data_IF_667318643130
#
_entry.id   IF_667318643130
#
_cell.length_a   1.000
_cell.length_b   1.000
_cell.length_c   1.000
_cell.angle_alpha   90.00
_cell.angle_beta   90.00
_cell.angle_gamma   90.00
#
_symmetry.space_group_name_H-M   'P 1'
#
loop_
_entity.id
_entity.type
_entity.pdbx_description
1 polymer ?
#
# COMPACT_ATOMS: atom_id res chain seq x y z
N UNK A 1 16.64 6.29 3.53
CA UNK A 1 17.86 6.51 2.47
C UNK A 1 18.04 7.81 1.67
N UNK A 2 18.71 8.56 2.08
CA UNK A 2 18.99 9.93 0.88
C UNK A 2 19.45 9.07 -0.52
N UNK A 3 19.64 8.85 -1.75
CA UNK A 3 20.20 9.21 -2.93
C UNK A 3 20.81 10.36 -3.01
N UNK A 4 22.69 10.24 -3.22
CA UNK A 4 22.69 11.36 -3.18
C UNK A 4 23.39 11.45 -4.81
N UNK A 5 23.29 12.64 -4.61
CA UNK A 5 23.45 13.14 -6.41
C UNK A 5 21.97 13.73 -7.29
N UNK A 6 21.08 13.44 -6.98
CA UNK A 6 19.55 13.95 -7.55
C UNK A 6 19.46 15.31 -7.71
N UNK A 7 18.88 16.03 -8.54
CA UNK A 7 18.25 17.40 -8.83
C UNK A 7 17.23 17.45 -7.77
N UNK A 8 17.19 18.52 -6.85
CA UNK A 8 16.39 19.06 -5.90
C UNK A 8 14.73 18.42 -6.39
N UNK A 9 14.05 18.27 -7.62
CA UNK A 9 13.10 18.28 -8.43
C UNK A 9 12.61 16.46 -8.49
N UNK A 10 13.62 15.53 -9.19
CA UNK A 10 13.76 14.64 -8.59
C UNK A 10 13.63 13.90 -7.54
N UNK A 11 14.62 14.62 -6.56
CA UNK A 11 14.51 13.91 -5.03
C UNK A 11 13.13 14.00 -4.53
N UNK A 12 12.56 15.23 -4.42
CA UNK A 12 11.07 15.60 -4.06
C UNK A 12 9.78 14.47 -4.93
N UNK A 13 10.16 14.02 -6.10
CA UNK A 13 9.16 13.10 -6.95
C UNK A 13 9.19 11.60 -6.31
N UNK A 14 10.52 11.63 -5.74
CA UNK A 14 10.98 10.15 -5.64
C UNK A 14 10.27 10.19 -3.88
N UNK A 15 10.88 11.05 -2.99
CA UNK A 15 10.33 11.27 -1.55
C UNK A 15 8.47 11.00 -1.81
N UNK A 16 8.12 12.09 -2.60
CA UNK A 16 6.78 12.22 -2.59
C UNK A 16 5.97 10.49 -3.05
N UNK A 17 6.75 9.87 -4.25
CA UNK A 17 6.19 8.74 -4.51
C UNK A 17 6.39 7.43 -3.46
N UNK A 18 7.09 7.48 -2.89
CA UNK A 18 8.30 6.29 -2.14
C UNK A 18 6.97 6.10 -0.51
N UNK A 19 6.66 7.52 0.18
CA UNK A 19 6.63 7.16 1.33
C UNK A 19 4.68 6.72 1.17
N UNK A 20 4.15 7.24 -0.10
CA UNK A 20 2.80 6.85 0.15
C UNK A 20 2.41 5.35 -0.10
N UNK A 21 3.64 4.65 -0.97
CA UNK A 21 3.81 3.30 -1.54
C UNK A 21 4.28 2.69 -0.34
N UNK A 22 5.31 2.95 0.25
CA UNK A 22 5.94 2.32 1.92
C UNK A 22 4.09 2.16 2.59
N UNK A 23 3.51 2.85 2.76
CA UNK A 23 2.62 3.16 3.44
C UNK A 23 1.06 2.00 2.66
N UNK A 24 0.90 2.19 1.67
CA UNK A 24 -0.32 1.43 0.74
C UNK A 24 0.40 0.06 0.84
N UNK A 25 1.45 -0.62 0.34
CA UNK A 25 2.28 -2.00 0.85
C UNK A 25 2.10 -2.33 2.47
N UNK A 26 2.11 -1.74 3.45
CA UNK A 26 1.66 -2.43 4.75
C UNK A 26 0.43 -2.23 4.84
N UNK A 27 -0.33 -1.66 4.54
CA UNK A 27 -2.13 -1.90 4.80
C UNK A 27 -2.66 -2.66 3.41
N UNK A 28 -2.08 -3.12 2.35
CA UNK A 28 -2.10 -3.79 1.63
C UNK A 28 -2.02 -5.77 2.24
N UNK A 29 -1.03 -5.99 3.18
CA UNK A 29 -0.03 -6.59 3.39
C UNK A 29 -1.29 -7.26 4.77
N UNK A 30 -1.76 -6.60 5.49
CA UNK A 30 -2.40 -6.13 6.38
C UNK A 30 -3.74 -7.06 6.04
N UNK A 31 -4.56 -6.24 4.77
CA UNK A 31 -5.43 -6.78 4.11
C UNK A 31 -5.82 -8.32 4.14
N UNK A 32 -4.32 -8.13 3.39
CA UNK A 32 -4.44 -9.96 2.76
C UNK A 32 -4.39 -10.34 4.06
N UNK A 33 -3.60 -10.68 4.65
CA UNK A 33 -3.89 -11.22 6.43
C UNK A 33 -5.21 -11.57 6.56
N UNK A 34 -5.87 -10.66 6.89
CA UNK A 34 -6.85 -10.41 7.85
C UNK A 34 -7.92 -11.46 7.10
N UNK A 35 -7.97 -11.37 5.36
CA UNK A 35 -8.51 -11.76 4.51
C UNK A 35 -8.74 -13.28 4.45
N UNK A 36 -7.08 -13.72 4.52
CA UNK A 36 -6.50 -15.04 4.70
C UNK A 36 -7.64 -15.79 6.32
N UNK A 37 -7.00 -14.83 6.87
CA UNK A 37 -7.50 -15.08 8.50
C UNK A 37 -8.99 -15.45 8.27
N UNK A 38 -10.20 -14.56 7.93
CA UNK A 38 -11.62 -14.57 7.78
C UNK A 38 -11.85 -16.03 7.12
N UNK A 39 -11.15 -16.18 6.02
CA UNK A 39 -11.50 -17.25 5.01
C UNK A 39 -10.70 -18.84 5.84
N UNK A 40 -9.96 -18.38 6.22
CA UNK A 40 -9.13 -19.72 7.56
C UNK A 40 -10.57 -19.95 8.09
N UNK A 41 -10.54 -19.18 8.97
CA UNK A 41 -11.52 -19.28 9.97
C UNK A 41 -12.59 -18.90 10.01
N UNK A 42 -13.58 -18.94 8.26
CA UNK A 42 -15.00 -19.10 8.11
C UNK A 42 -15.46 -20.43 8.10
N UNK A 43 -14.90 -21.60 8.65
CA UNK A 43 -14.71 -23.10 8.92
C UNK A 43 -14.81 -23.56 10.19
N UNK A 44 -14.12 -22.51 11.49
CA UNK A 44 -13.81 -22.43 12.82
C UNK A 44 -14.48 -21.35 13.68
N UNK A 45 -14.00 -20.42 13.56
CA UNK A 45 -13.69 -19.10 14.50
C UNK A 45 -14.90 -18.59 14.57
N UNK A 46 -15.98 -19.06 15.27
CA UNK A 46 -16.80 -18.14 16.27
C UNK A 46 -16.14 -18.04 17.53
N UNK A 47 -14.95 -18.56 17.95
CA UNK A 47 -14.16 -18.96 18.86
C UNK A 47 -13.21 -17.26 19.58
N UNK A 48 -12.11 -17.10 18.43
CA UNK A 48 -11.31 -16.28 19.31
C UNK A 48 -10.81 -15.25 18.04
N UNK A 49 -11.58 -13.84 18.30
CA UNK A 49 -11.32 -12.38 18.06
C UNK A 49 -10.75 -11.89 18.86
N UNK A 50 -9.60 -12.18 19.13
CA UNK A 50 -8.59 -11.75 19.73
C UNK A 50 -6.73 -11.90 19.49
N UNK A 51 -6.85 -11.39 17.92
CA UNK A 51 -5.45 -10.97 17.93
C UNK A 51 -5.74 -9.09 18.05
N UNK A 52 -4.61 -9.27 19.23
CA UNK A 52 -4.63 -7.85 19.92
C UNK A 52 -3.48 -6.86 18.84
N UNK A 53 -3.61 -7.39 17.26
CA UNK A 53 -2.77 -6.01 16.34
C UNK A 53 -3.86 -5.56 16.01
N UNK A 54 -3.55 -3.78 16.21
CA UNK A 54 -4.06 -2.76 15.98
C UNK A 54 -3.65 -3.17 14.41
N UNK A 55 -4.24 -3.19 13.73
CA UNK A 55 -3.73 -3.38 11.86
C UNK A 55 -4.67 -2.08 11.59
N UNK A 56 -4.65 -1.77 9.78
CA UNK A 56 -5.31 -1.09 8.97
C UNK A 56 -6.99 -1.34 9.47
N UNK A 57 -7.56 -2.89 8.73
CA UNK A 57 -8.61 -3.44 8.20
C UNK A 57 -9.61 -3.52 9.58
N UNK A 58 -8.61 -3.98 10.69
CA UNK A 58 -8.87 -3.80 12.33
C UNK A 58 -9.52 -2.47 13.10
N UNK A 59 -8.70 -2.03 12.67
CA UNK A 59 -9.62 -0.13 13.22
C UNK A 59 -10.26 0.48 12.19
N UNK A 60 -10.09 0.76 10.72
CA UNK A 60 -10.64 1.32 10.03
C UNK A 60 -11.76 0.74 9.05
N UNK A 61 -12.03 -0.81 9.18
CA UNK A 61 -12.28 -1.86 8.64
C UNK A 61 -11.98 -2.35 7.10
N UNK A 62 -12.01 -3.41 6.40
CA UNK A 62 -11.66 -3.97 4.83
C UNK A 62 -11.95 -2.52 3.92
N UNK A 63 -13.40 -2.27 3.83
CA UNK A 63 -13.51 -1.36 2.72
C UNK A 63 -12.82 0.17 2.75
N UNK A 64 -12.97 0.77 3.72
CA UNK A 64 -12.01 1.68 4.06
C UNK A 64 -10.40 1.71 3.84
N UNK A 65 -9.90 0.50 4.51
CA UNK A 65 -8.33 -0.05 3.90
C UNK A 65 -8.05 -0.11 2.45
N UNK A 66 -8.65 -0.42 1.73
CA UNK A 66 -8.71 -1.00 0.18
C UNK A 66 -8.85 0.60 -0.06
N UNK A 67 -9.79 2.00 0.05
CA UNK A 67 -10.08 2.86 -0.21
C UNK A 67 -8.33 3.73 0.29
N UNK A 68 -8.26 3.64 1.25
CA UNK A 68 -7.24 4.40 1.45
C UNK A 68 -5.85 3.81 0.87
N UNK A 69 -5.55 2.21 0.82
CA UNK A 69 -4.37 1.79 -0.15
C UNK A 69 -4.89 2.40 -2.45
N UNK A 70 -5.86 2.37 -2.70
CA UNK A 70 -6.14 3.29 -3.73
C UNK A 70 -5.66 4.63 -3.98
N UNK A 71 -6.45 5.51 -2.68
CA UNK A 71 -5.94 6.90 -2.59
C UNK A 71 -4.27 6.87 -2.81
N UNK A 72 -3.24 6.32 -1.46
CA UNK A 72 -1.79 5.99 -1.51
C UNK A 72 -1.36 5.98 -2.88
N UNK A 73 -2.43 4.92 -3.62
CA UNK A 73 -1.54 4.56 -4.95
C UNK A 73 -1.68 5.68 -6.22
N UNK A 74 -3.11 6.40 -6.00
CA UNK A 74 -3.21 8.15 -6.60
C UNK A 74 -1.87 8.83 -6.53
N UNK A 75 -1.22 9.15 -5.18
CA UNK A 75 -1.01 9.97 -4.44
C UNK A 75 0.71 10.21 -4.92
N UNK A 76 0.90 8.47 -5.36
CA UNK A 76 2.25 8.11 -6.03
C UNK A 76 2.05 8.54 -7.13
N UNK A 77 1.47 8.06 -7.96
CA UNK A 77 1.52 8.09 -9.52
C UNK A 77 1.51 10.04 -9.56
N UNK A 78 0.64 10.63 -9.26
CA UNK A 78 1.07 11.82 -9.13
C UNK A 78 1.76 12.54 -8.85
N UNK A 79 2.85 12.08 -7.92
CA UNK A 79 4.11 12.75 -7.62
C UNK A 79 4.78 12.16 -8.36
N UNK A 80 4.85 11.31 -9.52
CA UNK A 80 5.85 10.61 -10.60
C UNK A 80 5.39 11.48 -11.63
N UNK A 81 4.62 12.13 -12.04
CA UNK A 81 4.01 12.98 -13.05
C UNK A 81 4.79 13.81 -13.69
N UNK A 82 5.92 14.67 -13.26
CA UNK A 82 7.01 15.48 -13.70
C UNK A 82 8.18 14.61 -13.93
N UNK A 83 8.12 13.33 -13.96
CA UNK A 83 9.35 12.33 -14.19
C UNK A 83 8.90 12.06 -15.97
N UNK A 84 8.09 11.91 -16.39
CA UNK A 84 7.43 11.60 -17.73
C UNK A 84 6.99 9.98 -18.11
N UNK A 85 8.21 9.24 -18.76
CA UNK A 85 8.53 7.92 -18.93
C UNK A 85 9.16 7.27 -18.28
N UNK A 86 10.09 8.60 -18.40
CA UNK A 86 11.13 8.02 -16.99
C UNK A 86 11.15 6.94 -15.72
N UNK A 87 9.86 7.63 -15.28
CA UNK A 87 8.85 6.26 -13.94
C UNK A 87 8.11 5.84 -14.33
N UNK A 88 7.88 5.04 -16.11
CA UNK A 88 7.18 4.29 -16.48
C UNK A 88 7.47 2.74 -15.25
N UNK A 89 8.55 1.92 -14.94
CA UNK A 89 9.06 1.34 -14.18
C UNK A 89 8.36 1.02 -12.92
N UNK A 90 8.36 2.41 -12.10
CA UNK A 90 7.94 2.46 -11.13
C UNK A 90 6.25 2.58 -10.71
N UNK A 91 5.68 3.65 -11.94
CA UNK A 91 4.33 3.17 -12.25
C UNK A 91 3.75 1.69 -12.24
N UNK A 92 4.46 0.92 -12.91
CA UNK A 92 4.53 -0.72 -13.24
C UNK A 92 4.58 -1.28 -11.72
N UNK A 93 5.35 -1.13 -11.16
CA UNK A 93 5.42 -1.68 -9.59
C UNK A 93 4.29 -1.39 -8.69
N UNK A 94 3.45 0.05 -8.35
CA UNK A 94 2.74 0.45 -7.89
C UNK A 94 1.63 -0.80 -8.49
N UNK A 95 1.15 -0.23 -9.66
CA UNK A 95 0.08 -0.99 -10.06
C UNK A 95 0.11 -2.76 -9.88
N UNK A 96 1.41 -3.47 -10.10
CA UNK A 96 0.93 -4.69 -9.43
C UNK A 96 0.67 -4.60 -8.20
N UNK A 97 1.15 -3.72 -7.37
CA UNK A 97 0.95 -4.02 -5.68
C UNK A 97 -0.06 -3.60 -5.26
N UNK A 98 -1.03 -2.61 -5.92
CA UNK A 98 -2.59 -2.90 -5.91
C UNK A 98 -3.09 -4.12 -6.78
N UNK A 99 -2.72 -4.83 -7.24
CA UNK A 99 -3.47 -6.29 -8.19
C UNK A 99 -3.33 -7.53 -7.16
N UNK A 100 -2.29 -7.49 -6.15
CA UNK A 100 -1.60 -8.69 -5.32
C UNK A 100 -2.72 -8.89 -4.61
N UNK A 101 -2.88 -10.46 -4.81
CA UNK A 101 -3.88 -10.95 -4.15
C UNK A 101 -2.95 -12.13 -3.62
N UNK A 102 -2.37 -12.16 -3.50
CA UNK A 102 -1.16 -13.10 -2.14
C UNK A 102 0.02 -12.57 -1.96
#
# INVERSE_FOLDING_TARGET
PRVSGLGPALERSLAGFAAPIGLAFQIQDDLLDELSDTATLGKMAGADRQHGKSTHPSILGIPASQERVRRLHQQALESLAPLGRSADALRAVTDWLLARRN
#
